data_IF_694273761920
#
_entry.id   IF_694273761920
#
_cell.length_a   1.000
_cell.length_b   1.000
_cell.length_c   1.000
_cell.angle_alpha   90.00
_cell.angle_beta   90.00
_cell.angle_gamma   90.00
#
_symmetry.space_group_name_H-M   'P 1'
#
loop_
_entity.id
_entity.type
_entity.pdbx_description
1 polymer ?
#
# COMPACT_ATOMS: atom_id res chain seq x y z
N UNK A 1 -0.65 -2.35 -5.52
CA UNK A 1 -2.39 -2.55 -6.10
C UNK A 1 -2.89 -1.71 -6.79
N UNK A 2 -1.59 -0.77 -7.40
CA UNK A 2 -2.05 -0.39 -8.65
C UNK A 2 -1.55 -1.19 -9.59
N UNK A 3 -0.53 -2.16 -9.90
CA UNK A 3 -0.16 -3.58 -10.54
C UNK A 3 -1.13 -4.27 -11.14
N UNK A 4 -2.04 -4.67 -9.65
CA UNK A 4 -2.66 -5.76 -9.70
C UNK A 4 -4.07 -5.07 -10.84
N UNK A 5 -4.17 -3.54 -10.89
CA UNK A 5 -5.51 -2.77 -12.30
C UNK A 5 -4.62 -3.09 -13.06
N UNK A 6 -3.24 -2.81 -13.08
CA UNK A 6 -3.04 -2.84 -14.43
C UNK A 6 -2.33 -4.23 -15.11
N UNK A 7 -2.22 -5.48 -14.51
CA UNK A 7 -2.64 -6.63 -14.70
C UNK A 7 -3.78 -7.55 -15.30
N UNK A 8 -4.50 -6.79 -14.55
CA UNK A 8 -6.16 -7.34 -15.02
C UNK A 8 -6.68 -6.72 -16.75
N UNK A 9 -6.03 -5.48 -16.51
CA UNK A 9 -6.32 -4.51 -17.74
C UNK A 9 -5.40 -5.14 -19.03
N UNK A 10 -4.45 -5.43 -18.28
CA UNK A 10 -3.31 -5.83 -19.66
C UNK A 10 -3.31 -7.38 -20.16
N UNK A 11 -4.53 -7.97 -19.90
CA UNK A 11 -5.25 -9.29 -20.38
C UNK A 11 -6.19 -9.22 -21.77
N UNK A 12 -6.53 -7.86 -21.70
CA UNK A 12 -7.59 -7.73 -22.77
C UNK A 12 -6.77 -7.47 -23.88
N UNK A 13 -7.30 -7.34 -25.27
CA UNK A 13 -6.36 -6.70 -26.34
C UNK A 13 -6.55 -5.24 -26.14
N UNK A 14 -5.76 -4.26 -26.43
CA UNK A 14 -5.75 -2.78 -26.36
C UNK A 14 -6.93 -2.25 -27.09
N UNK A 15 -7.70 -2.66 -27.93
CA UNK A 15 -8.62 -1.80 -28.59
C UNK A 15 -10.24 -2.27 -27.39
N UNK A 16 -9.90 -3.07 -26.56
CA UNK A 16 -10.70 -2.78 -25.41
C UNK A 16 -10.26 -2.52 -24.24
N UNK A 17 -9.05 -2.42 -23.68
CA UNK A 17 -8.71 -2.00 -22.72
C UNK A 17 -9.71 -0.42 -22.02
N UNK A 18 -9.75 0.34 -22.93
CA UNK A 18 -10.43 1.78 -22.49
C UNK A 18 -11.87 1.23 -21.86
N UNK A 19 -12.74 0.84 -22.51
CA UNK A 19 -13.68 0.10 -22.06
C UNK A 19 -13.75 -0.87 -20.61
N UNK A 20 -12.74 -1.59 -20.27
CA UNK A 20 -12.79 -2.14 -19.31
C UNK A 20 -11.82 -1.78 -18.14
N UNK A 21 -11.05 -0.11 -18.26
CA UNK A 21 -10.79 0.83 -17.26
C UNK A 21 -12.63 1.29 -16.74
N UNK A 22 -13.12 1.49 -17.94
CA UNK A 22 -14.46 2.08 -17.79
C UNK A 22 -15.50 1.24 -16.47
N UNK A 23 -15.11 -0.30 -17.25
CA UNK A 23 -16.25 -0.97 -16.20
C UNK A 23 -15.34 -1.31 -14.74
N UNK A 24 -13.98 -1.53 -14.62
CA UNK A 24 -13.38 -1.63 -13.43
C UNK A 24 -13.49 -0.51 -13.04
N UNK A 25 -13.47 0.92 -13.01
CA UNK A 25 -13.41 1.51 -12.05
C UNK A 25 -14.85 2.16 -11.38
N UNK A 26 -15.55 1.34 -12.01
CA UNK A 26 -17.58 1.59 -11.27
C UNK A 26 -17.47 0.54 -10.81
N UNK A 27 -17.05 -1.02 -10.72
CA UNK A 27 -17.19 -2.19 -10.29
C UNK A 27 -16.42 -2.75 -9.16
N UNK A 28 -14.85 -2.21 -9.28
CA UNK A 28 -14.01 -2.56 -8.52
C UNK A 28 -14.51 -1.77 -6.76
N UNK A 29 -14.02 -2.77 -5.82
CA UNK A 29 -15.06 -2.09 -4.31
C UNK A 29 -13.33 -1.72 -3.85
N UNK A 30 -12.12 -2.90 -3.72
CA UNK A 30 -11.23 -2.72 -3.23
C UNK A 30 -10.05 -3.52 -3.54
N UNK A 31 -8.87 -3.35 -3.32
CA UNK A 31 -7.63 -4.70 -3.75
C UNK A 31 -6.51 -4.41 -2.22
N UNK A 32 -6.53 -5.83 -2.21
CA UNK A 32 -6.14 -6.05 -0.65
C UNK A 32 -5.13 -6.74 -1.31
N UNK A 33 -3.53 -6.40 -1.26
CA UNK A 33 -2.11 -7.41 -1.44
C UNK A 33 -1.57 -7.74 0.09
N UNK A 34 -1.24 -8.75 0.58
CA UNK A 34 -0.84 -9.58 1.76
C UNK A 34 0.01 -9.72 1.47
N UNK A 35 1.41 -10.09 2.41
CA UNK A 35 2.84 -9.99 2.49
C UNK A 35 2.80 -10.79 3.73
N UNK A 36 3.48 -12.17 3.86
CA UNK A 36 3.63 -12.68 4.51
C UNK A 36 5.20 -12.46 5.26
N UNK A 37 5.68 -12.06 6.84
CA UNK A 37 6.34 -11.24 7.15
C UNK A 37 7.11 -12.16 8.68
N UNK A 38 8.01 -12.96 8.61
CA UNK A 38 8.52 -13.49 9.57
C UNK A 38 9.21 -12.74 10.88
N UNK A 39 8.24 -12.91 12.47
CA UNK A 39 8.29 -11.85 13.41
C UNK A 39 9.51 -12.45 14.24
N UNK A 40 9.83 -11.63 15.02
CA UNK A 40 11.35 -11.50 16.16
C UNK A 40 11.18 -12.99 16.60
N UNK A 41 9.80 -13.70 17.42
CA UNK A 41 9.83 -14.72 17.89
C UNK A 41 9.46 -15.78 17.13
N UNK A 42 9.90 -15.96 15.30
CA UNK A 42 9.93 -17.09 14.78
C UNK A 42 8.63 -17.46 13.96
N UNK A 43 7.51 -16.44 14.53
CA UNK A 43 6.29 -16.64 14.29
C UNK A 43 6.21 -16.14 12.72
N UNK A 44 5.04 -16.01 12.02
CA UNK A 44 4.20 -15.27 10.71
C UNK A 44 3.01 -14.16 11.22
N UNK A 45 3.47 -12.71 10.47
CA UNK A 45 2.37 -11.41 11.28
C UNK A 45 2.06 -11.22 9.20
N UNK A 46 1.18 -11.02 9.15
CA UNK A 46 0.15 -10.25 7.96
C UNK A 46 1.23 -8.69 7.80
N UNK A 47 1.45 -8.47 6.87
CA UNK A 47 1.47 -6.67 6.27
C UNK A 47 0.76 -6.78 4.92
N UNK A 48 -0.15 -5.39 4.69
CA UNK A 48 -0.90 -5.55 3.46
C UNK A 48 -1.59 -4.15 3.29
N UNK A 49 -0.92 -4.07 2.03
CA UNK A 49 -1.57 -3.03 1.15
C UNK A 49 -3.25 -3.14 1.03
N UNK A 50 -3.99 -1.77 1.29
CA UNK A 50 -5.40 -1.72 1.16
C UNK A 50 -5.82 -0.57 0.46
N UNK A 51 -6.46 -0.80 -0.35
CA UNK A 51 -6.83 0.33 -1.68
C UNK A 51 -8.36 0.00 -1.61
N UNK A 52 -9.07 1.24 -1.42
CA UNK A 52 -10.55 1.48 -1.47
C UNK A 52 -11.01 2.17 -2.59
N UNK A 53 -11.45 1.43 -3.28
CA UNK A 53 -12.21 2.53 -4.87
C UNK A 53 -12.53 3.43 -4.22
N UNK A 54 -12.56 4.08 -4.46
CA UNK A 54 -13.14 6.19 -3.58
C UNK A 54 -13.33 6.48 -5.12
N UNK A 55 -14.01 8.14 -5.29
CA UNK A 55 -14.49 8.79 -6.61
C UNK A 55 -13.01 9.31 -7.73
N UNK A 56 -12.21 9.64 -6.18
CA UNK A 56 -10.81 9.81 -6.69
C UNK A 56 -9.75 8.63 -7.39
N UNK A 57 -9.49 7.01 -7.06
CA UNK A 57 -9.03 6.28 -7.22
C UNK A 57 -9.85 5.73 -8.58
N UNK A 58 -11.09 5.61 -8.38
CA UNK A 58 -12.40 5.31 -9.31
C UNK A 58 -11.67 6.08 -11.32
N UNK A 59 -11.82 7.84 -10.83
CA UNK A 59 -11.43 8.57 -12.13
C UNK A 59 -9.68 8.24 -12.23
N UNK A 60 -8.59 7.92 -11.55
CA UNK A 60 -7.31 7.46 -11.80
C UNK A 60 -7.32 5.72 -13.02
N UNK A 61 -8.31 5.31 -12.29
CA UNK A 61 -8.25 3.67 -13.33
C UNK A 61 -8.63 4.15 -14.80
N UNK A 62 -9.87 4.83 -14.88
CA UNK A 62 -10.60 5.34 -15.80
C UNK A 62 -10.06 6.09 -16.56
N UNK A 63 -9.14 7.09 -16.37
CA UNK A 63 -7.89 7.82 -17.18
C UNK A 63 -7.03 6.88 -17.07
N UNK A 64 -6.18 5.88 -16.97
CA UNK A 64 -5.36 5.02 -17.27
C UNK A 64 -3.98 5.92 -16.74
N UNK A 65 -4.60 6.05 -15.61
CA UNK A 65 -3.19 6.78 -14.48
C UNK A 65 -3.18 5.96 -13.28
N UNK A 66 -2.90 4.79 -13.51
CA UNK A 66 -3.20 3.76 -12.32
C UNK A 66 -1.06 4.07 -11.65
N UNK A 67 -0.56 4.92 -12.19
CA UNK A 67 0.26 5.09 -11.25
C UNK A 67 0.70 6.17 -10.38
N UNK A 68 -0.27 7.10 -10.59
CA UNK A 68 -1.05 7.94 -9.57
C UNK A 68 -1.79 7.12 -8.20
N UNK A 69 -2.37 6.32 -8.15
CA UNK A 69 -3.02 5.48 -7.16
C UNK A 69 -2.49 5.55 -6.12
N UNK A 70 -0.96 5.33 -5.88
CA UNK A 70 0.01 5.34 -4.89
C UNK A 70 -0.55 6.37 -4.04
N UNK A 71 -0.60 7.69 -5.03
CA UNK A 71 -0.74 8.99 -3.56
C UNK A 71 -1.64 8.65 -3.09
N UNK A 72 -2.66 8.03 -3.73
CA UNK A 72 -3.86 8.12 -3.18
C UNK A 72 -4.02 7.23 -1.95
N UNK A 73 -3.16 5.87 -2.23
CA UNK A 73 -3.05 5.07 -0.52
C UNK A 73 -2.29 6.20 -0.03
N UNK A 74 -1.36 6.81 0.26
CA UNK A 74 -0.90 7.27 1.60
C UNK A 74 -1.17 8.48 2.27
N UNK A 75 -2.52 8.89 1.70
CA UNK A 75 -3.66 9.74 1.82
C UNK A 75 -4.77 9.27 2.71
N UNK A 76 -5.31 8.06 2.19
CA UNK A 76 -6.63 7.46 2.05
C UNK A 76 -6.78 6.97 3.53
N UNK A 77 -6.08 7.04 5.11
CA UNK A 77 -6.20 6.54 5.68
C UNK A 77 -7.54 6.67 6.73
N UNK A 78 -8.34 7.74 6.59
CA UNK A 78 -9.67 7.94 6.43
C UNK A 78 -10.77 6.95 5.88
N UNK A 79 -10.06 6.46 4.70
CA UNK A 79 -10.97 4.91 4.04
C UNK A 79 -10.56 4.10 4.17
N UNK A 80 -10.04 3.55 5.36
CA UNK A 80 -9.22 2.38 5.40
C UNK A 80 -8.08 2.34 4.54
N UNK A 81 -7.75 3.30 3.85
CA UNK A 81 -6.20 2.85 2.73
C UNK A 81 -5.04 2.74 3.57
N UNK A 82 -4.04 2.17 3.25
CA UNK A 82 -2.67 1.76 3.55
C UNK A 82 -1.66 1.61 2.26
N UNK A 83 -0.60 2.17 2.17
CA UNK A 83 0.56 1.15 1.91
C UNK A 83 1.22 0.30 2.51
N UNK A 84 1.81 -0.75 1.55
CA UNK A 84 2.75 -1.94 2.28
C UNK A 84 3.61 -1.09 2.99
N UNK A 85 3.95 -0.14 2.99
CA UNK A 85 5.45 0.83 3.48
C UNK A 85 4.58 0.86 5.47
N UNK A 86 3.17 1.31 5.47
CA UNK A 86 2.46 1.74 6.17
C UNK A 86 2.76 0.78 7.06
N UNK A 87 1.66 -0.23 6.49
CA UNK A 87 1.42 -1.70 7.72
C UNK A 87 3.08 -2.05 7.84
N UNK A 88 4.15 -2.49 7.36
CA UNK A 88 5.68 -2.73 7.77
C UNK A 88 5.99 -1.93 9.06
N UNK A 89 6.29 -0.25 8.71
CA UNK A 89 6.53 0.28 9.79
C UNK A 89 5.84 0.74 10.93
N UNK A 90 4.70 -0.01 11.04
CA UNK A 90 3.29 -0.42 12.39
C UNK A 90 3.94 -1.36 12.62
N UNK A 91 4.76 -2.56 12.26
CA UNK A 91 4.47 -4.00 12.67
C UNK A 91 6.14 -3.37 13.60
N UNK A 92 6.93 -2.78 12.94
CA UNK A 92 8.34 -2.68 13.67
C UNK A 92 8.43 -2.04 14.67
N UNK A 93 7.32 -0.66 15.06
CA UNK A 93 7.15 0.25 15.53
C UNK A 93 6.25 -0.70 17.28
N UNK A 94 5.22 -1.71 16.48
CA UNK A 94 4.98 -2.42 17.86
C UNK A 94 6.20 -3.28 18.33
N UNK A 95 7.04 -3.46 17.63
CA UNK A 95 8.21 -4.68 18.01
C UNK A 95 7.72 -5.90 17.29
N UNK A 96 6.54 -6.06 16.56
CA UNK A 96 6.99 -7.59 16.05
C UNK A 96 7.38 -8.27 15.19
N UNK A 97 8.38 -7.06 13.87
CA UNK A 97 8.90 -7.57 12.76
C UNK A 97 10.36 -6.88 13.40
N UNK A 98 11.66 -7.28 12.70
CA UNK A 98 13.05 -6.16 12.45
C UNK A 98 12.75 -5.36 11.30
N UNK A 99 13.45 -4.52 11.79
CA UNK A 99 13.50 -3.07 10.38
C UNK A 99 14.55 -4.09 9.45
N UNK A 100 15.36 -4.68 9.62
CA UNK A 100 15.62 -5.36 8.33
C UNK A 100 14.54 -6.65 7.64
N UNK A 101 13.78 -7.01 8.31
CA UNK A 101 12.27 -8.23 7.89
C UNK A 101 11.27 -6.92 6.58
N UNK A 102 11.60 -5.55 7.58
CA UNK A 102 10.64 -4.57 6.85
C UNK A 102 11.35 -3.98 5.59
N UNK A 103 12.15 -3.68 5.33
CA UNK A 103 13.21 -3.36 4.27
C UNK A 103 12.97 -4.43 3.48
N UNK A 104 13.72 -6.05 3.78
CA UNK A 104 13.82 -7.00 2.91
C UNK A 104 12.06 -7.25 1.87
N UNK A 105 10.86 -7.40 2.46
CA UNK A 105 9.31 -7.35 1.93
C UNK A 105 9.10 -5.86 1.45
N UNK A 106 9.72 -4.98 1.74
CA UNK A 106 8.72 -3.45 1.24
C UNK A 106 9.53 -3.20 -0.21
N UNK A 107 8.16 -2.66 -0.78
CA UNK A 107 8.68 -2.51 -2.20
C UNK A 107 9.26 -0.86 -2.92
N UNK A 108 9.32 0.24 -1.56
CA UNK A 108 9.92 1.34 -1.51
C UNK A 108 10.70 2.03 -0.19
N UNK A 109 11.99 1.58 -0.40
CA UNK A 109 12.78 1.27 0.55
C UNK A 109 12.84 3.01 1.06
N UNK A 110 12.32 4.16 -0.09
CA UNK A 110 12.75 5.27 0.47
C UNK A 110 11.82 5.48 1.58
N UNK A 111 10.68 5.62 1.01
CA UNK A 111 9.27 5.52 1.71
C UNK A 111 8.97 5.26 2.86
N UNK A 112 9.71 3.50 3.43
CA UNK A 112 10.04 3.02 4.52
C UNK A 112 11.12 3.69 5.20
N UNK A 113 11.49 4.01 4.79
CA UNK A 113 13.09 4.93 5.74
C UNK A 113 11.93 6.31 6.40
N UNK A 114 11.44 6.77 5.72
CA UNK A 114 10.96 8.15 6.13
C UNK A 114 10.22 8.02 6.79
N UNK A 115 9.01 7.15 6.84
CA UNK A 115 8.35 6.19 8.20
C UNK A 115 8.85 5.96 9.01
N UNK A 116 9.74 5.27 8.99
CA UNK A 116 10.67 4.35 10.48
C UNK A 116 11.53 5.78 11.13
N UNK A 117 11.69 6.71 10.49
CA UNK A 117 12.58 8.09 10.64
C UNK A 117 11.39 8.79 11.35
N UNK A 118 10.32 9.02 11.05
CA UNK A 118 9.25 9.78 11.93
C UNK A 118 8.99 8.97 12.83
N UNK A 119 8.39 7.78 13.10
CA UNK A 119 8.08 7.14 14.10
C UNK A 119 9.51 7.26 15.69
N UNK A 120 10.83 7.27 15.16
CA UNK A 120 11.79 7.56 16.16
C UNK A 120 11.75 8.81 16.64
N UNK A 121 11.51 9.80 15.78
CA UNK A 121 11.58 11.30 16.01
C UNK A 121 10.65 11.37 17.44
N UNK A 122 9.20 10.74 16.98
CA UNK A 122 8.32 10.66 18.01
C UNK A 122 8.36 10.24 19.30
N UNK A 123 9.33 9.54 19.37
CA UNK A 123 9.53 8.39 20.68
C UNK A 123 10.53 9.17 21.23
N UNK A 124 11.38 9.79 20.94
CA UNK A 124 12.93 10.73 21.24
C UNK A 124 12.01 11.81 22.03
N UNK A 125 10.72 12.24 21.45
CA UNK A 125 9.82 13.66 21.87
C UNK A 125 9.28 13.25 23.25
N UNK A 126 8.87 11.75 23.10
CA UNK A 126 7.67 12.02 24.49
C UNK A 126 9.10 11.14 25.50
N UNK A 127 10.27 10.89 25.53
CA UNK A 127 11.00 11.03 26.51
C UNK A 127 11.89 11.61 27.46
N UNK A 128 11.49 13.35 26.85
CA UNK A 128 12.03 14.61 27.29
C UNK A 128 10.46 15.34 28.16
N UNK A 129 9.78 14.55 28.39
CA UNK A 129 9.24 14.64 29.77
C UNK A 129 9.02 14.23 31.13
#
# INVERSE_FOLDING_TARGET
ASQTIDRIIDVFPDSQQMQVRVQLSSSLVGVISQTLCKTIDNQRSLAAEILVNNNAVANLIREGKSSQVYSQLQIGGKFGMQTLEQSLSQLVSRGIITTDEAVYKCNRPAVLKGLLDEINSTENTNVNI
#
